data_IF_934925705544
#
_entry.id   IF_934925705544
#
_cell.length_a   1.000
_cell.length_b   1.000
_cell.length_c   1.000
_cell.angle_alpha   90.00
_cell.angle_beta   90.00
_cell.angle_gamma   90.00
#
_symmetry.space_group_name_H-M   'P 1'
#
loop_
_entity.id
_entity.type
_entity.pdbx_description
1 polymer ?
#
# COMPACT_ATOMS: atom_id res chain seq x y z
N UNK A 1 -32.96 8.29 1.78
CA UNK A 1 -32.80 9.17 2.70
C UNK A 1 -32.03 8.22 3.88
N UNK A 2 -30.93 8.23 4.29
CA UNK A 2 -30.44 7.65 5.32
C UNK A 2 -30.21 8.86 6.91
N UNK A 3 -30.83 8.01 7.71
CA UNK A 3 -30.58 8.61 9.09
C UNK A 3 -29.59 8.12 9.89
N UNK A 4 -28.75 8.72 10.22
CA UNK A 4 -27.39 8.28 11.06
C UNK A 4 -27.69 8.66 12.90
N UNK A 5 -27.63 7.80 13.60
CA UNK A 5 -28.06 8.15 14.94
C UNK A 5 -26.35 7.69 15.63
N UNK A 6 -25.96 9.01 16.32
CA UNK A 6 -24.54 8.26 16.85
C UNK A 6 -24.96 6.95 17.88
N UNK A 7 -23.84 6.20 18.24
CA UNK A 7 -24.18 5.70 19.36
C UNK A 7 -24.05 5.79 20.58
N UNK A 8 -24.38 5.98 22.02
CA UNK A 8 -24.17 6.41 22.97
C UNK A 8 -22.66 5.84 23.63
N UNK A 9 -22.72 4.31 23.46
CA UNK A 9 -21.36 3.69 23.63
C UNK A 9 -21.00 3.22 22.63
N UNK A 10 -19.42 3.50 22.89
CA UNK A 10 -18.47 3.35 21.38
C UNK A 10 -17.80 1.84 21.88
N UNK A 11 -17.79 1.10 20.99
CA UNK A 11 -16.74 -0.14 20.80
C UNK A 11 -15.76 0.07 20.61
N UNK A 12 -14.28 -0.63 20.47
CA UNK A 12 -13.24 -0.69 19.61
C UNK A 12 -13.25 -1.93 18.53
N UNK A 13 -12.65 -1.67 17.56
CA UNK A 13 -12.59 -2.51 16.62
C UNK A 13 -10.86 -2.87 16.68
N UNK A 14 -10.70 -3.82 17.11
CA UNK A 14 -9.27 -4.31 17.16
C UNK A 14 -8.78 -5.26 15.89
N UNK A 15 -7.27 -4.65 15.03
CA UNK A 15 -7.07 -5.52 13.94
C UNK A 15 -7.02 -6.83 14.09
N UNK A 16 -6.58 -7.30 15.15
CA UNK A 16 -6.85 -9.12 14.94
C UNK A 16 -7.75 -9.50 14.55
N UNK A 17 -9.22 -8.98 15.56
CA UNK A 17 -10.62 -9.86 15.04
C UNK A 17 -10.62 -9.98 13.51
N UNK A 18 -10.06 -8.70 12.54
CA UNK A 18 -10.11 -8.72 11.07
C UNK A 18 -8.83 -9.69 10.62
N UNK A 19 -7.53 -9.53 11.53
CA UNK A 19 -6.57 -10.42 10.66
C UNK A 19 -7.12 -12.25 10.75
N UNK A 20 -7.85 -12.45 11.90
CA UNK A 20 -8.08 -13.87 12.05
C UNK A 20 -9.55 -14.40 11.40
N UNK A 21 -10.56 -13.17 10.73
CA UNK A 21 -11.34 -13.53 9.60
C UNK A 21 -10.98 -14.20 9.11
N UNK A 22 -11.81 -15.14 8.41
CA UNK A 22 -11.77 -15.83 7.40
C UNK A 22 -11.61 -15.61 5.81
N UNK A 23 -12.13 -14.06 5.85
CA UNK A 23 -12.11 -13.16 4.53
C UNK A 23 -10.89 -12.76 4.38
N UNK A 24 -10.10 -12.15 5.15
CA UNK A 24 -9.00 -12.28 5.64
C UNK A 24 -7.77 -13.05 4.62
N UNK A 25 -7.94 -14.48 5.03
CA UNK A 25 -7.29 -15.50 4.73
C UNK A 25 -7.16 -16.25 3.37
N UNK A 26 -8.47 -15.81 2.45
CA UNK A 26 -8.59 -16.21 1.19
C UNK A 26 -7.53 -16.44 0.80
N UNK A 27 -7.63 -16.96 -0.38
CA UNK A 27 -5.98 -17.14 -1.51
C UNK A 27 -6.05 -16.15 -2.52
N UNK A 28 -7.55 -16.24 -2.81
CA UNK A 28 -7.63 -15.16 -4.35
C UNK A 28 -7.72 -13.62 -4.26
N UNK A 29 -7.61 -13.42 -2.59
CA UNK A 29 -7.06 -12.14 -2.09
C UNK A 29 -5.70 -11.81 -2.22
N UNK A 30 -4.80 -11.02 -3.33
CA UNK A 30 -3.73 -10.87 -3.13
C UNK A 30 -2.72 -10.21 -2.21
N UNK A 31 -3.39 -8.81 -2.43
CA UNK A 31 -3.39 -7.80 -1.17
C UNK A 31 -4.12 -7.32 -0.16
N UNK A 32 -4.59 -8.35 0.80
CA UNK A 32 -6.01 -8.16 1.98
C UNK A 32 -5.38 -6.93 2.60
N UNK A 33 -5.92 -6.24 2.85
CA UNK A 33 -5.84 -5.33 3.64
C UNK A 33 -7.57 -5.01 4.75
N UNK A 34 -7.00 -4.84 6.03
CA UNK A 34 -8.07 -4.49 6.86
C UNK A 34 -8.37 -3.12 6.78
N UNK A 35 -9.58 -3.17 6.35
CA UNK A 35 -10.71 -1.89 6.48
C UNK A 35 -11.49 -1.50 7.94
N UNK A 36 -11.69 -2.37 8.49
CA UNK A 36 -12.60 -2.35 9.71
C UNK A 36 -13.88 -3.07 9.76
N UNK A 37 -15.19 -2.50 9.95
CA UNK A 37 -16.21 -3.56 10.16
C UNK A 37 -17.44 -2.43 9.74
N UNK A 38 -18.20 -3.59 9.30
CA UNK A 38 -19.95 -3.00 8.70
C UNK A 38 -20.49 -2.33 9.97
N UNK A 39 -21.52 -1.35 9.65
CA UNK A 39 -22.20 -1.07 11.32
C UNK A 39 -22.89 -1.90 11.56
N UNK A 40 -22.98 -3.66 10.53
CA UNK A 40 -23.80 -4.75 11.27
C UNK A 40 -22.99 -5.15 12.10
N UNK A 41 -21.33 -4.66 12.22
CA UNK A 41 -20.42 -5.54 12.62
C UNK A 41 -19.70 -6.66 11.72
N UNK A 42 -19.83 -7.01 10.25
CA UNK A 42 -18.95 -7.92 9.77
C UNK A 42 -17.74 -7.20 9.56
N UNK A 43 -16.78 -8.05 9.67
CA UNK A 43 -15.12 -7.53 8.81
C UNK A 43 -15.36 -7.07 7.59
N UNK A 44 -14.59 -6.05 7.05
CA UNK A 44 -14.70 -5.52 5.73
C UNK A 44 -13.42 -5.66 5.94
N UNK A 45 -12.69 -6.21 4.11
CA UNK A 45 -11.42 -6.68 3.62
C UNK A 45 -11.08 -6.18 2.01
N UNK A 46 -10.46 -5.26 1.91
CA UNK A 46 -10.11 -5.15 0.84
C UNK A 46 -9.45 -5.65 0.44
N UNK A 47 -8.94 -5.75 -1.17
CA UNK A 47 -7.38 -6.29 -2.28
C UNK A 47 -6.85 -5.20 -2.65
N UNK A 48 -5.82 -4.46 -2.45
CA UNK A 48 -4.97 -3.47 -2.85
C UNK A 48 -4.62 -3.94 -4.11
N UNK A 49 -4.52 -5.14 -4.49
CA UNK A 49 -3.93 -5.77 -6.05
C UNK A 49 -5.72 -4.87 -7.24
N UNK A 50 -6.14 -4.88 -6.09
CA UNK A 50 -7.66 -5.07 -7.64
C UNK A 50 -7.89 -3.24 -7.32
N UNK A 51 -7.05 -2.42 -5.96
CA UNK A 51 -7.05 -0.81 -6.31
C UNK A 51 -5.93 -0.51 -6.10
N UNK A 52 -5.04 -0.50 -7.18
CA UNK A 52 -3.72 -0.46 -7.29
C UNK A 52 -3.21 1.31 -6.91
N UNK A 53 -3.95 1.97 -6.73
CA UNK A 53 -3.87 3.08 -6.55
C UNK A 53 -5.32 3.90 -5.50
N UNK A 54 -4.21 4.03 -4.44
CA UNK A 54 -5.50 4.52 -2.93
C UNK A 54 -5.16 5.82 -2.55
N UNK A 55 -5.73 7.23 -2.74
CA UNK A 55 -5.70 8.15 -1.97
C UNK A 55 -6.35 8.04 -0.80
N UNK A 56 -5.74 8.52 0.50
CA UNK A 56 -5.89 8.33 1.76
C UNK A 56 -6.13 10.18 2.53
N UNK A 57 -7.08 10.42 2.66
CA UNK A 57 -7.07 11.83 2.68
C UNK A 57 -8.37 11.98 4.54
N UNK A 58 -7.84 13.00 5.18
CA UNK A 58 -8.40 12.98 6.37
C UNK A 58 -7.53 14.35 7.27
N UNK A 59 -8.16 15.18 8.29
CA UNK A 59 -7.69 15.36 9.26
C UNK A 59 -7.09 15.07 10.08
N UNK A 60 -6.38 16.04 11.08
CA UNK A 60 -6.18 15.56 12.14
C UNK A 60 -6.85 15.12 13.22
N UNK A 61 -7.17 13.85 13.77
CA UNK A 61 -7.85 13.08 14.38
C UNK A 61 -8.89 12.19 14.32
N UNK A 62 -8.90 11.99 12.56
CA UNK A 62 -9.77 11.50 11.67
C UNK A 62 -9.33 10.29 11.69
N UNK A 63 -8.44 9.56 11.71
CA UNK A 63 -7.60 8.37 11.81
C UNK A 63 -6.84 7.46 10.78
N UNK A 64 -6.74 8.41 9.66
CA UNK A 64 -5.72 8.96 8.47
C UNK A 64 -4.48 7.87 8.91
N UNK A 65 -3.49 8.08 10.07
CA UNK A 65 -2.57 7.57 10.64
C UNK A 65 -2.72 6.09 10.93
N UNK A 66 -3.69 5.32 11.48
CA UNK A 66 -4.39 4.69 11.78
C UNK A 66 -4.88 3.64 10.76
N UNK A 67 -5.28 4.27 9.72
CA UNK A 67 -5.92 3.78 8.59
C UNK A 67 -4.37 3.16 7.63
N UNK A 68 -3.57 4.01 7.86
CA UNK A 68 -2.01 3.28 6.76
C UNK A 68 -1.64 2.48 7.90
N UNK A 69 -1.44 2.94 9.03
CA UNK A 69 -0.77 1.75 9.88
C UNK A 69 -1.68 0.35 9.51
N UNK A 70 -2.81 0.09 9.38
CA UNK A 70 -3.63 -0.91 9.48
C UNK A 70 -3.31 -1.60 8.34
N UNK A 71 -3.37 -1.24 7.02
CA UNK A 71 -2.74 -1.11 5.39
C UNK A 71 -1.24 -1.87 5.70
N UNK A 72 -0.21 -1.49 6.14
CA UNK A 72 0.77 -1.93 6.20
C UNK A 72 0.52 -2.88 6.95
N UNK A 73 0.49 -3.42 8.44
CA UNK A 73 0.51 -4.26 9.09
C UNK A 73 -0.48 -5.74 8.16
N UNK A 74 -1.38 -5.26 7.92
CA UNK A 74 -2.48 -6.31 7.09
C UNK A 74 -1.26 -6.87 5.82
N UNK A 75 -0.41 -6.31 5.67
CA UNK A 75 0.39 -6.68 3.98
C UNK A 75 1.38 -7.73 5.33
N UNK A 76 2.08 -7.05 6.12
CA UNK A 76 3.30 -8.06 6.63
C UNK A 76 2.81 -9.05 7.80
N UNK A 77 1.76 -9.16 7.85
CA UNK A 77 0.94 -10.39 8.47
C UNK A 77 0.64 -11.22 7.60
N UNK A 78 0.09 -10.78 6.24
CA UNK A 78 -0.23 -11.69 4.80
C UNK A 78 0.81 -12.22 4.25
N UNK A 79 2.15 -11.47 4.01
CA UNK A 79 3.11 -11.72 3.25
C UNK A 79 5.03 -11.51 4.28
N UNK A 80 5.47 -12.91 3.44
CA UNK A 80 7.18 -12.38 3.71
C UNK A 80 8.08 -11.75 2.47
N UNK A 81 8.93 -10.93 2.65
CA UNK A 81 10.01 -10.20 2.38
C UNK A 81 9.80 -10.38 1.00
N UNK A 82 9.98 -11.71 0.59
CA UNK A 82 10.09 -12.34 -0.69
C UNK A 82 8.62 -12.37 -1.97
N UNK A 83 7.87 -12.20 -0.88
CA UNK A 83 6.52 -12.26 -2.12
C UNK A 83 5.59 -9.99 -1.70
N UNK A 84 6.46 -9.54 -0.69
CA UNK A 84 5.89 -8.15 -0.78
C UNK A 84 7.18 -7.39 -0.19
N UNK A 85 7.24 -5.63 -0.98
CA UNK A 85 8.39 -5.28 -1.00
C UNK A 85 7.20 -3.94 -0.57
N UNK A 86 8.50 -2.90 0.79
CA UNK A 86 8.01 -1.38 0.84
C UNK A 86 8.85 -0.53 0.26
N UNK A 87 8.43 0.60 -0.07
CA UNK A 87 9.07 1.96 -0.11
C UNK A 87 7.80 3.07 0.79
N UNK A 88 8.42 3.30 1.97
CA UNK A 88 8.13 4.39 2.46
C UNK A 88 8.32 5.38 2.61
N UNK A 89 7.71 6.60 2.30
CA UNK A 89 8.27 7.91 2.02
C UNK A 89 7.20 8.90 3.09
N UNK A 90 8.24 9.44 4.19
CA UNK A 90 7.30 10.13 5.20
C UNK A 90 8.40 11.67 5.12
N UNK A 91 7.94 12.28 4.83
CA UNK A 91 8.93 13.98 5.22
C UNK A 91 8.96 14.51 6.85
N UNK A 92 8.03 14.30 6.96
CA UNK A 92 7.69 14.70 8.13
C UNK A 92 7.97 13.73 9.63
N UNK A 93 8.29 12.54 9.22
CA UNK A 93 9.56 11.12 10.22
C UNK A 93 8.52 11.14 11.78
N UNK A 94 7.03 11.21 11.17
CA UNK A 94 6.23 11.17 12.57
C UNK A 94 5.32 9.54 12.99
N UNK A 95 5.29 9.40 11.44
CA UNK A 95 4.18 8.03 10.94
C UNK A 95 4.96 6.90 10.78
N UNK A 96 6.05 6.80 9.87
CA UNK A 96 6.53 5.24 9.35
C UNK A 96 7.80 5.02 9.52
N UNK A 97 8.49 5.88 10.49
CA UNK A 97 9.99 5.64 11.17
C UNK A 97 9.78 4.54 11.84
N UNK A 98 8.72 4.23 12.87
CA UNK A 98 8.31 2.37 13.73
C UNK A 98 8.63 1.62 12.56
N UNK A 99 8.64 1.49 11.16
CA UNK A 99 8.98 0.25 10.28
C UNK A 99 10.50 0.07 10.43
N UNK A 100 11.45 1.12 10.28
CA UNK A 100 12.64 1.03 9.89
C UNK A 100 13.40 -0.15 10.30
N UNK A 101 14.38 -0.76 9.27
CA UNK A 101 14.85 -2.37 9.63
C UNK A 101 14.18 -3.22 9.49
N UNK A 102 13.04 -3.31 8.85
CA UNK A 102 11.70 -4.78 8.99
C UNK A 102 12.61 -5.31 6.99
N UNK A 103 12.61 -6.06 7.11
CA UNK A 103 13.32 -6.98 5.66
C UNK A 103 12.76 -6.56 4.68
N UNK A 104 11.17 -6.15 4.67
CA UNK A 104 10.59 -5.83 3.76
C UNK A 104 10.86 -4.88 3.04
N UNK A 105 11.60 -3.69 3.27
CA UNK A 105 11.68 -2.20 2.97
C UNK A 105 12.82 -3.01 1.67
N UNK A 106 12.79 -2.00 0.59
CA UNK A 106 13.74 -2.27 -0.39
C UNK A 106 14.95 -0.73 -0.58
N UNK A 107 14.34 0.25 0.88
CA UNK A 107 15.90 1.07 1.42
C UNK A 107 15.23 1.45 2.52
N UNK A 108 15.72 2.58 3.45
CA UNK A 108 15.49 3.18 4.31
C UNK A 108 14.29 3.63 4.12
N UNK A 109 13.69 4.51 4.91
CA UNK A 109 12.43 4.88 5.20
C UNK A 109 12.65 6.32 4.79
N UNK A 110 12.18 7.01 3.78
CA UNK A 110 12.95 8.16 2.68
C UNK A 110 11.97 9.58 3.53
N UNK A 111 12.79 10.65 4.24
CA UNK A 111 12.25 11.25 4.71
C UNK A 111 12.28 12.46 3.91
N UNK A 112 14.03 12.34 2.62
CA UNK A 112 13.64 13.63 1.66
C UNK A 112 13.00 13.54 0.74
N UNK A 113 12.64 15.40 0.63
CA UNK A 113 12.23 15.12 -0.89
C UNK A 113 12.60 14.80 -2.43
N UNK A 114 13.55 14.99 -2.31
CA UNK A 114 14.70 14.43 -3.61
C UNK A 114 14.89 13.12 -3.64
N UNK A 115 15.36 12.82 -2.65
CA UNK A 115 15.37 11.54 -2.56
C UNK A 115 14.13 10.26 -2.62
N UNK A 116 13.11 11.07 -2.04
CA UNK A 116 11.75 10.55 -2.87
C UNK A 116 11.45 10.80 -4.18
N UNK A 117 11.68 11.57 -5.13
CA UNK A 117 11.72 11.71 -6.19
C UNK A 117 12.47 10.40 -7.14
N UNK A 118 13.56 10.86 -6.44
CA UNK A 118 14.79 9.70 -7.10
C UNK A 118 13.92 8.16 -6.94
N UNK A 119 13.75 8.07 -6.06
CA UNK A 119 13.37 6.31 -5.53
C UNK A 119 12.10 6.40 -6.46
N UNK A 120 10.78 7.47 -6.91
CA UNK A 120 9.67 6.85 -7.33
C UNK A 120 10.18 6.76 -9.16
N UNK A 121 11.04 7.69 -9.36
CA UNK A 121 11.43 7.34 -10.93
C UNK A 121 12.37 5.76 -10.38
N UNK A 122 13.11 5.68 -9.81
CA UNK A 122 13.07 3.85 -9.63
C UNK A 122 11.94 2.98 -10.25
N UNK A 123 11.04 3.28 -9.55
CA UNK A 123 9.62 2.46 -9.12
C UNK A 123 9.41 2.56 -10.78
N UNK A 124 9.45 3.39 -11.57
CA UNK A 124 8.57 3.83 -13.07
C UNK A 124 9.57 3.23 -13.52
N UNK A 125 10.81 3.06 -13.42
CA UNK A 125 12.14 1.98 -14.50
C UNK A 125 11.76 0.61 -13.84
N UNK A 126 11.65 0.52 -12.96
CA UNK A 126 11.19 -1.03 -12.70
C UNK A 126 9.78 -1.67 -13.10
N UNK A 127 8.58 -0.48 -13.18
CA UNK A 127 7.45 -0.97 -13.85
C UNK A 127 7.99 -1.38 -14.96
N UNK A 128 8.24 -0.12 -15.85
CA UNK A 128 8.67 -0.52 -17.33
C UNK A 128 9.11 -1.92 -17.35
N UNK A 129 10.36 -2.20 -16.69
CA UNK A 129 11.58 -3.23 -17.01
C UNK A 129 10.24 -4.64 -16.51
N UNK A 130 9.24 -4.80 -15.69
CA UNK A 130 8.87 -5.56 -15.37
C UNK A 130 7.49 -5.48 -16.40
N UNK A 131 7.14 -4.90 -17.24
CA UNK A 131 6.30 -4.83 -18.23
C UNK A 131 7.08 -5.31 -19.58
N UNK A 132 7.88 -5.22 -20.07
CA UNK A 132 9.26 -5.94 -20.67
C UNK A 132 9.01 -7.41 -20.36
N UNK A 133 9.68 -7.98 -19.39
CA UNK A 133 9.92 -9.31 -19.05
C UNK A 133 8.52 -9.74 -19.18
N UNK A 134 7.62 -9.33 -18.96
CA UNK A 134 5.89 -9.78 -19.00
C UNK A 134 5.48 -10.12 -20.57
N UNK A 135 5.93 -8.80 -21.26
CA UNK A 135 5.52 -9.36 -22.86
C UNK A 135 6.38 -10.31 -23.29
N UNK A 136 7.67 -10.20 -23.16
CA UNK A 136 8.53 -11.39 -23.40
C UNK A 136 8.22 -12.61 -22.92
N UNK A 137 7.68 -13.10 -21.93
CA UNK A 137 7.06 -14.39 -21.09
C UNK A 137 5.61 -14.63 -21.92
N UNK A 138 5.10 -13.59 -22.49
CA UNK A 138 3.73 -13.86 -23.04
C UNK A 138 2.47 -13.72 -22.21
N UNK A 139 2.94 -13.35 -20.99
CA UNK A 139 2.00 -12.59 -19.64
C UNK A 139 1.35 -11.33 -19.36
N UNK A 140 -0.06 -11.40 -19.10
CA UNK A 140 -0.49 -10.42 -18.95
C UNK A 140 -0.14 -9.47 -17.70
N UNK A 141 0.04 -10.05 -16.40
CA UNK A 141 0.59 -9.70 -15.07
C UNK A 141 0.87 -10.64 -14.39
N UNK A 142 1.68 -10.38 -13.34
CA UNK A 142 2.61 -11.04 -11.79
C UNK A 142 2.30 -12.05 -11.70
N UNK A 143 1.17 -12.38 -12.09
CA UNK A 143 0.80 -13.45 -11.07
C UNK A 143 1.10 -14.70 -11.97
N UNK A 144 0.80 -14.31 -13.59
CA UNK A 144 0.85 -15.01 -14.48
C UNK A 144 2.98 -15.31 -15.02
N UNK A 145 3.05 -14.06 -14.32
CA UNK A 145 4.91 -14.21 -14.75
C UNK A 145 5.44 -15.47 -13.70
N UNK A 146 4.82 -14.87 -12.09
CA UNK A 146 5.25 -15.68 -11.16
C UNK A 146 4.87 -17.01 -11.19
N UNK A 147 3.70 -17.71 -11.85
CA UNK A 147 3.06 -19.02 -11.92
C UNK A 147 4.12 -20.27 -12.97
N UNK A 148 4.95 -19.03 -13.99
CA UNK A 148 6.45 -19.60 -15.04
C UNK A 148 7.34 -19.57 -14.09
N UNK A 149 8.14 -19.01 -12.68
CA UNK A 149 9.34 -18.78 -12.00
C UNK A 149 9.41 -19.53 -10.98
N UNK A 150 10.57 -19.81 -10.61
CA UNK A 150 10.51 -20.31 -9.23
C UNK A 150 10.94 -19.50 -8.29
N UNK A 151 11.22 -18.09 -8.41
CA UNK A 151 11.61 -16.83 -8.05
C UNK A 151 10.08 -15.75 -8.17
N UNK A 152 9.56 -15.68 -7.22
CA UNK A 152 8.81 -15.27 -8.12
C UNK A 152 8.93 -13.30 -8.08
N UNK A 153 8.62 -12.74 -8.80
CA UNK A 153 8.40 -11.00 -8.42
C UNK A 153 7.88 -10.64 -6.94
N UNK A 154 8.64 -10.06 -6.19
CA UNK A 154 7.16 -9.45 -5.10
C UNK A 154 6.27 -8.28 -5.40
N UNK A 155 5.57 -8.38 -5.03
CA UNK A 155 4.66 -7.01 -5.41
C UNK A 155 5.50 -5.94 -4.37
N UNK A 156 5.16 -4.61 -5.05
CA UNK A 156 5.79 -3.60 -4.81
C UNK A 156 5.11 -2.74 -4.49
N UNK A 157 4.91 -2.34 -2.78
CA UNK A 157 4.03 -1.19 -2.30
C UNK A 157 4.75 -0.45 -1.86
N UNK A 158 4.26 1.11 -2.68
CA UNK A 158 4.68 2.46 -2.16
C UNK A 158 3.90 2.89 -1.43
N UNK A 159 4.06 3.68 -0.21
CA UNK A 159 2.86 4.90 0.98
C UNK A 159 4.73 5.50 1.01
N UNK A 160 3.39 6.71 0.85
CA UNK A 160 3.16 8.27 0.92
C UNK A 160 2.66 9.11 1.83
N UNK A 161 3.13 9.24 2.84
CA UNK A 161 2.75 10.21 3.85
C UNK A 161 2.83 11.55 4.09
N UNK A 162 1.92 12.38 3.91
CA UNK A 162 1.81 13.37 3.80
C UNK A 162 2.60 14.17 2.48
N UNK A 163 1.97 13.70 1.31
CA UNK A 163 2.36 14.14 -0.02
C UNK A 163 2.32 15.45 -0.37
N UNK A 164 1.62 16.57 0.06
CA UNK A 164 1.85 18.49 0.05
C UNK A 164 3.19 18.45 0.24
N UNK A 165 3.80 18.03 1.33
CA UNK A 165 5.42 18.69 1.96
C UNK A 165 6.24 18.03 0.63
N UNK A 166 5.70 17.17 -0.68
CA UNK A 166 6.82 16.28 -1.21
C UNK A 166 6.52 17.35 -2.27
N UNK A 167 5.25 17.56 -2.58
CA UNK A 167 5.36 18.41 -3.90
C UNK A 167 5.48 19.96 -3.76
N UNK A 168 5.50 20.87 -2.37
CA UNK A 168 6.45 21.92 -2.33
C UNK A 168 8.15 21.87 -2.82
N UNK A 169 8.31 20.85 -2.57
CA UNK A 169 10.01 20.75 -3.09
C UNK A 169 9.94 20.32 -4.41
N UNK A 170 9.54 19.40 -5.16
CA UNK A 170 9.96 18.47 -6.36
C UNK A 170 8.54 18.15 -6.63
N UNK A 171 7.35 18.87 -6.41
CA UNK A 171 6.02 18.71 -7.23
C UNK A 171 6.22 18.38 -8.43
N UNK A 172 6.81 19.08 -9.26
CA UNK A 172 6.62 18.47 -10.83
C UNK A 172 7.04 17.39 -11.32
N UNK A 173 8.40 17.08 -10.91
CA UNK A 173 8.72 15.69 -11.21
C UNK A 173 8.10 14.46 -10.15
N UNK A 174 7.57 14.51 -9.06
CA UNK A 174 6.78 13.79 -8.42
C UNK A 174 5.49 13.28 -9.03
N UNK A 175 4.72 14.74 -9.50
CA UNK A 175 3.49 14.43 -10.09
C UNK A 175 3.81 13.93 -11.10
N UNK A 176 5.06 14.04 -11.95
CA UNK A 176 4.86 12.84 -13.57
C UNK A 176 5.29 11.59 -13.01
N UNK A 177 5.67 11.36 -12.31
CA UNK A 177 5.88 9.94 -11.79
C UNK A 177 4.95 9.21 -11.68
N UNK A 178 4.32 9.89 -10.54
CA UNK A 178 2.53 9.37 -9.95
C UNK A 178 1.65 9.15 -11.29
N UNK A 179 1.48 10.44 -11.97
CA UNK A 179 0.66 10.20 -13.06
C UNK A 179 1.14 9.06 -14.19
N UNK A 180 2.62 9.36 -14.04
CA UNK A 180 3.06 7.48 -15.01
C UNK A 180 2.66 5.95 -14.28
N UNK A 181 2.66 6.15 -12.91
CA UNK A 181 2.54 5.08 -12.10
C UNK A 181 0.46 4.82 -12.18
N UNK A 182 -0.11 6.02 -11.84
CA UNK A 182 -1.40 5.97 -11.92
C UNK A 182 -2.29 5.28 -13.13
N UNK A 183 -1.20 5.72 -14.61
CA UNK A 183 -1.70 5.32 -15.89
C UNK A 183 -1.36 3.50 -15.97
N UNK A 184 -0.40 3.15 -15.51
CA UNK A 184 0.26 1.47 -16.14
C UNK A 184 0.64 0.64 -15.31
N UNK A 185 -0.08 1.12 -13.63
CA UNK A 185 0.89 -0.06 -12.74
C UNK A 185 -0.83 -0.99 -12.36
N UNK A 186 -1.72 -1.11 -13.50
CA UNK A 186 -2.82 -2.01 -13.63
C UNK A 186 -2.09 -3.74 -13.73
#
# INVERSE_FOLDING_TARGET
IGIELPNNSRENVYLSEILNNSDFKKRDIKLPIALGKSISGYPIVGDLSSMPHLLIAGTTGSGKSVCINTIILSLLYRHTPDKCKFILIDPKMLELSTYEGIPHLLCPVITEAKKAASVLGWVVKEMESRYRLMTKEGVRNIDGYNAKHKLPMPYIVVVVDEMSDLMLVAGKEIENYIQKLSQMAR
#
